data_IF_375901471461
#
_entry.id   IF_375901471461
#
_cell.length_a   1.000
_cell.length_b   1.000
_cell.length_c   1.000
_cell.angle_alpha   90.00
_cell.angle_beta   90.00
_cell.angle_gamma   90.00
#
_symmetry.space_group_name_H-M   'P 1'
#
loop_
_entity.id
_entity.type
_entity.pdbx_description
1 polymer ?
#
# COMPACT_ATOMS: atom_id res chain seq x y z
N UNK A 1 -4.20 -14.94 -2.62
CA UNK A 1 -2.80 -14.61 -2.75
C UNK A 1 -2.31 -13.36 -2.99
N UNK A 2 -3.25 -12.34 -3.13
CA UNK A 2 -3.09 -10.82 -3.03
C UNK A 2 -3.55 -10.08 -1.33
N UNK A 3 -3.75 -10.52 -0.81
CA UNK A 3 -3.67 -10.44 0.91
C UNK A 3 -2.92 -10.51 1.58
N UNK A 4 -1.84 -11.01 1.04
CA UNK A 4 -0.47 -11.48 1.84
C UNK A 4 0.84 -10.65 1.52
N UNK A 5 1.47 -10.07 2.08
CA UNK A 5 2.48 -9.44 1.71
C UNK A 5 3.63 -9.34 2.56
N UNK A 6 5.38 -8.98 2.60
CA UNK A 6 5.99 -9.15 3.32
C UNK A 6 7.42 -9.18 2.88
N UNK A 7 8.55 -9.16 3.49
CA UNK A 7 9.95 -8.86 3.50
C UNK A 7 10.95 -9.44 4.29
N UNK A 8 12.14 -10.01 3.98
CA UNK A 8 12.68 -10.98 5.23
C UNK A 8 13.52 -9.97 5.94
N UNK A 9 13.25 -9.00 5.95
CA UNK A 9 13.69 -7.42 6.58
C UNK A 9 12.69 -6.86 7.68
N UNK A 10 11.25 -7.34 7.29
CA UNK A 10 9.96 -6.86 8.02
C UNK A 10 9.79 -7.84 9.04
N UNK A 11 8.95 -7.59 10.30
CA UNK A 11 8.61 -7.90 11.70
C UNK A 11 7.16 -8.28 11.40
N UNK A 12 6.53 -9.46 11.54
CA UNK A 12 5.15 -9.30 11.34
C UNK A 12 4.41 -8.86 12.15
N UNK A 13 4.50 -8.90 13.57
CA UNK A 13 3.75 -8.92 14.44
C UNK A 13 3.92 -7.24 14.48
N UNK A 14 5.23 -6.56 14.45
CA UNK A 14 5.30 -5.03 14.72
C UNK A 14 4.42 -4.25 13.16
N UNK A 15 4.68 -4.86 12.01
CA UNK A 15 3.91 -4.52 10.85
C UNK A 15 2.37 -4.68 11.09
N UNK A 16 1.92 -5.44 11.52
CA UNK A 16 0.19 -5.95 11.45
C UNK A 16 -0.11 -4.91 12.65
N UNK A 17 0.75 -4.54 13.98
CA UNK A 17 0.25 -3.52 14.91
C UNK A 17 0.50 -2.26 14.57
N UNK A 18 1.16 -1.91 14.00
CA UNK A 18 1.23 -0.65 13.20
C UNK A 18 0.16 0.12 12.36
N UNK A 19 -0.24 -1.63 11.37
CA UNK A 19 -1.02 -0.99 10.59
C UNK A 19 -2.58 -0.79 10.92
N UNK A 20 -2.91 -1.83 12.05
CA UNK A 20 -3.89 -2.30 13.00
C UNK A 20 -3.81 -0.75 13.69
N UNK A 21 -2.96 -0.45 14.39
CA UNK A 21 -3.18 1.41 14.97
C UNK A 21 -3.59 2.64 14.18
N UNK A 22 -3.63 2.32 12.37
CA UNK A 22 -4.03 3.31 12.05
C UNK A 22 -5.85 3.28 11.98
N UNK A 23 -6.53 2.42 12.12
CA UNK A 23 -8.05 2.19 12.54
C UNK A 23 -8.64 2.38 11.32
N UNK A 24 -7.92 1.77 9.83
CA UNK A 24 -8.85 1.78 8.61
C UNK A 24 -9.86 1.01 8.95
N UNK A 25 -11.17 1.67 8.19
CA UNK A 25 -11.88 1.18 8.09
C UNK A 25 -12.34 -0.41 7.27
N UNK A 26 -13.02 -1.27 7.72
CA UNK A 26 -13.76 -2.70 7.07
C UNK A 26 -12.27 -3.53 6.84
N UNK A 27 -11.21 -3.66 7.62
CA UNK A 27 -9.57 -3.76 7.02
C UNK A 27 -9.57 -4.24 8.51
N UNK A 28 -8.45 -5.14 8.29
CA UNK A 28 -8.02 -6.02 9.86
C UNK A 28 -6.29 -6.66 9.24
N UNK A 29 -5.55 -6.39 9.92
CA UNK A 29 -4.20 -6.74 9.49
C UNK A 29 -3.65 -8.36 10.58
N UNK A 30 -3.21 -9.47 10.43
CA UNK A 30 -3.05 -10.70 11.08
C UNK A 30 -1.56 -10.39 10.72
N UNK A 31 -0.28 -10.77 11.56
CA UNK A 31 0.91 -11.70 11.56
C UNK A 31 1.34 -12.65 10.61
N UNK A 32 1.64 -12.91 10.06
CA UNK A 32 2.20 -13.85 9.16
C UNK A 32 3.83 -14.08 8.54
N UNK A 33 4.01 -15.05 8.13
CA UNK A 33 5.20 -15.65 8.06
C UNK A 33 5.09 -16.68 6.83
N UNK A 34 6.19 -16.71 5.52
CA UNK A 34 5.64 -17.51 4.39
C UNK A 34 7.44 -17.08 3.61
N UNK A 35 7.81 -18.14 2.51
CA UNK A 35 8.86 -18.53 2.23
C UNK A 35 8.02 -18.44 0.94
N UNK A 36 8.97 -17.46 -0.54
CA UNK A 36 8.12 -17.59 -1.83
C UNK A 36 9.25 -18.72 -2.73
N UNK A 37 8.37 -19.27 -3.21
CA UNK A 37 9.16 -20.03 -4.42
C UNK A 37 9.57 -19.73 -5.89
N UNK A 38 9.04 -18.59 -5.84
CA UNK A 38 9.57 -18.17 -7.51
C UNK A 38 9.60 -16.35 -6.93
N UNK A 39 10.32 -15.94 -8.25
CA UNK A 39 10.89 -14.42 -8.07
C UNK A 39 11.46 -13.94 -6.98
N UNK A 40 11.15 -12.35 -6.33
CA UNK A 40 11.65 -12.02 -5.03
C UNK A 40 11.85 -12.40 -4.23
N UNK A 41 12.98 -12.20 -3.31
CA UNK A 41 12.65 -13.40 -1.84
C UNK A 41 12.80 -14.47 -2.09
N UNK A 42 12.62 -15.74 -3.69
CA UNK A 42 12.58 -16.53 -3.41
C UNK A 42 13.37 -17.58 -2.65
N UNK A 43 13.01 -18.56 -1.79
CA UNK A 43 13.84 -19.33 -0.52
C UNK A 43 13.88 -18.70 0.65
N UNK A 44 13.77 -17.35 0.74
CA UNK A 44 13.74 -16.96 1.57
C UNK A 44 12.67 -16.56 2.65
N UNK A 45 13.03 -16.45 4.12
CA UNK A 45 11.76 -16.61 4.97
C UNK A 45 11.12 -14.71 5.11
N UNK A 46 10.05 -14.77 4.62
CA UNK A 46 9.63 -13.59 5.44
C UNK A 46 8.86 -13.43 5.98
N UNK A 47 8.57 -12.41 6.79
CA UNK A 47 7.74 -12.13 7.58
C UNK A 47 6.81 -11.11 6.94
N UNK A 48 5.39 -10.76 7.64
CA UNK A 48 4.62 -9.72 7.13
C UNK A 48 2.83 -9.60 7.45
N UNK A 49 2.04 -9.36 6.91
CA UNK A 49 0.84 -9.27 7.19
C UNK A 49 -0.02 -9.88 6.36
N UNK A 50 -1.07 -10.74 6.82
CA UNK A 50 -2.06 -11.23 5.85
C UNK A 50 -3.02 -10.18 6.56
N UNK A 51 -4.28 -9.37 4.66
CA UNK A 51 -4.80 -8.51 5.00
C UNK A 51 -6.21 -9.11 5.40
N UNK A 52 -6.86 -8.86 6.16
CA UNK A 52 -8.53 -9.51 6.17
C UNK A 52 -9.60 -8.05 5.70
N UNK A 53 -10.29 -8.29 4.59
CA UNK A 53 -11.41 -7.41 4.75
C UNK A 53 -12.37 -8.05 5.46
N UNK A 54 -13.01 -7.23 6.49
CA UNK A 54 -14.02 -7.08 7.20
C UNK A 54 -15.16 -6.38 6.80
N UNK A 55 -15.35 -5.37 6.31
CA UNK A 55 -16.67 -4.76 5.78
C UNK A 55 -16.44 -4.47 4.22
N UNK A 56 -16.54 -4.98 3.10
CA UNK A 56 -16.36 -4.46 2.13
C UNK A 56 -17.21 -3.30 1.33
N UNK A 57 -18.24 -2.46 2.36
CA UNK A 57 -18.93 -1.62 2.28
C UNK A 57 -17.83 -0.12 2.61
N UNK A 58 -17.09 -0.45 3.68
CA UNK A 58 -16.26 0.72 4.53
C UNK A 58 -14.67 0.81 3.73
N UNK A 59 -14.39 -0.88 3.39
CA UNK A 59 -12.57 -1.31 2.81
C UNK A 59 -12.68 -0.09 1.79
N UNK A 60 -11.60 0.78 2.69
CA UNK A 60 -10.99 1.40 1.14
C UNK A 60 -9.51 0.89 0.40
N UNK A 61 -9.30 0.08 -0.79
CA UNK A 61 -8.43 -0.37 -1.63
C UNK A 61 -7.01 0.57 -1.69
N UNK A 62 -7.46 1.59 -2.05
CA UNK A 62 -6.61 2.50 -2.35
C UNK A 62 -5.76 3.09 -0.62
N UNK A 63 -6.79 3.64 0.36
CA UNK A 63 -6.01 4.35 1.34
C UNK A 63 -5.47 3.31 2.25
N UNK A 64 -5.62 2.15 1.82
CA UNK A 64 -4.84 0.80 2.58
C UNK A 64 -3.85 0.32 1.69
N UNK A 65 -3.47 0.44 0.55
CA UNK A 65 -2.62 -0.11 -0.11
C UNK A 65 -1.42 1.14 0.15
N UNK A 66 -1.64 2.70 0.45
CA UNK A 66 -0.83 3.51 0.95
C UNK A 66 -0.25 3.71 2.32
N UNK A 67 -1.24 3.00 3.04
CA UNK A 67 -0.91 3.01 4.70
C UNK A 67 -0.08 1.43 4.54
N UNK A 68 -0.16 0.09 3.62
CA UNK A 68 1.03 -0.60 3.66
C UNK A 68 2.31 -0.42 3.21
N UNK A 69 2.10 0.71 2.23
CA UNK A 69 3.40 1.04 1.33
C UNK A 69 4.22 2.03 2.56
N UNK A 70 3.51 2.85 3.03
CA UNK A 70 4.20 3.84 3.95
C UNK A 70 4.83 2.95 5.40
N UNK A 71 3.90 2.09 6.10
CA UNK A 71 3.93 1.24 6.99
C UNK A 71 5.62 0.18 6.34
N UNK A 72 6.01 -0.62 5.02
CA UNK A 72 6.93 -0.80 4.85
C UNK A 72 7.81 -0.12 4.59
N UNK A 73 8.27 1.29 3.93
CA UNK A 73 8.84 1.77 4.45
C UNK A 73 9.59 2.58 5.79
N UNK A 74 8.53 2.41 6.38
CA UNK A 74 8.94 3.35 7.58
C UNK A 74 9.46 2.05 8.28
N UNK A 75 8.95 1.13 8.63
CA UNK A 75 9.62 0.38 9.25
C UNK A 75 10.59 -0.45 8.39
N UNK A 76 10.82 -0.16 7.50
CA UNK A 76 12.02 -1.58 6.30
C UNK A 76 13.37 -0.19 6.65
N UNK A 77 12.80 1.20 6.75
CA UNK A 77 14.39 2.24 6.83
C UNK A 77 15.15 1.50 5.89
N UNK A 78 16.40 1.75 5.78
CA UNK A 78 17.26 0.93 4.61
C UNK A 78 17.31 0.19 3.95
N UNK A 79 16.28 -1.02 4.43
CA UNK A 79 15.69 -2.28 3.31
C UNK A 79 15.36 -2.07 2.89
N UNK A 80 14.32 -1.05 3.02
CA UNK A 80 13.21 -0.69 2.08
C UNK A 80 13.73 0.01 0.46
N UNK A 81 13.18 -0.69 -0.59
CA UNK A 81 13.62 0.55 -1.79
C UNK A 81 12.47 0.21 -2.93
N UNK A 82 12.07 1.45 -3.67
CA UNK A 82 11.42 1.66 -4.58
C UNK A 82 12.06 0.60 -5.84
N UNK A 83 10.62 -0.03 -6.19
CA UNK A 83 11.22 -0.40 -7.77
C UNK A 83 11.40 0.49 -9.02
N UNK A 84 12.34 0.40 -9.39
CA UNK A 84 13.44 1.17 -10.21
C UNK A 84 13.96 0.80 -11.68
N UNK A 85 13.12 -1.02 -11.78
CA UNK A 85 12.71 -1.28 -12.79
C UNK A 85 12.02 -0.96 -13.80
N UNK A 86 11.63 -0.46 -15.20
CA UNK A 86 10.86 -0.33 -15.80
C UNK A 86 9.69 -1.09 -15.69
N UNK A 87 7.97 0.11 -15.85
CA UNK A 87 7.04 -1.33 -15.28
C UNK A 87 6.17 -1.07 -16.43
N UNK A 88 5.66 -2.16 -16.96
CA UNK A 88 4.94 -2.11 -18.58
C UNK A 88 5.85 -1.84 -19.34
N UNK A 89 5.68 -0.60 -19.92
CA UNK A 89 6.36 0.17 -21.03
C UNK A 89 6.76 1.36 -20.71
N UNK A 90 6.75 1.86 -19.40
CA UNK A 90 7.48 2.78 -18.94
C UNK A 90 8.56 2.74 -18.27
N UNK A 91 9.91 3.75 -18.83
CA UNK A 91 10.75 3.18 -18.66
C UNK A 91 11.33 4.84 -17.27
N UNK A 92 10.77 5.68 -17.61
CA UNK A 92 11.10 6.73 -17.17
C UNK A 92 10.20 7.35 -15.56
N UNK A 93 9.23 6.81 -15.19
CA UNK A 93 8.94 6.87 -13.64
C UNK A 93 8.59 5.46 -12.89
N UNK A 94 8.90 5.90 -11.73
CA UNK A 94 8.39 4.78 -11.09
C UNK A 94 7.25 3.77 -11.19
N UNK A 95 7.44 2.35 -10.99
CA UNK A 95 6.55 1.71 -10.99
C UNK A 95 5.21 2.02 -9.75
N UNK A 96 5.32 2.48 -8.87
CA UNK A 96 4.30 2.71 -7.99
C UNK A 96 3.69 4.06 -8.24
N UNK A 97 4.37 5.38 -8.71
CA UNK A 97 3.86 6.28 -9.26
C UNK A 97 2.95 6.41 -10.12
N UNK A 98 3.17 5.81 -11.32
CA UNK A 98 1.94 5.18 -12.10
C UNK A 98 1.41 4.21 -11.72
N UNK A 99 1.35 2.96 -10.47
CA UNK A 99 0.27 2.98 -10.38
C UNK A 99 -0.86 3.87 -8.86
N UNK A 100 0.13 4.72 -8.91
CA UNK A 100 -0.96 5.99 -7.78
C UNK A 100 -1.22 7.11 -8.69
N UNK A 101 -0.87 7.11 -10.16
CA UNK A 101 -1.25 8.09 -10.90
C UNK A 101 -0.57 9.22 -10.87
N UNK A 102 0.19 9.17 -9.50
CA UNK A 102 1.01 10.49 -9.32
C UNK A 102 2.31 10.29 -8.42
N UNK A 103 2.89 10.96 -8.45
CA UNK A 103 4.49 10.90 -7.70
C UNK A 103 4.29 11.98 -6.03
N UNK A 104 2.92 12.10 -5.80
CA UNK A 104 3.05 12.79 -4.60
C UNK A 104 2.90 11.66 -3.54
N UNK A 105 2.39 10.87 -3.51
CA UNK A 105 1.77 9.79 -2.60
C UNK A 105 3.72 9.46 -2.47
N UNK A 106 4.42 8.79 -2.62
CA UNK A 106 5.87 8.79 -2.86
C UNK A 106 6.61 9.51 -1.74
N UNK A 107 6.36 10.73 -2.92
CA UNK A 107 7.21 11.48 -2.30
C UNK A 107 6.64 12.14 -0.61
N UNK A 108 5.31 11.97 -0.46
CA UNK A 108 4.91 12.07 0.81
C UNK A 108 5.26 11.08 2.32
N UNK A 109 5.35 10.12 1.50
CA UNK A 109 5.59 8.56 2.31
C UNK A 109 7.36 9.17 2.71
N UNK A 110 8.63 9.43 1.61
CA UNK A 110 9.61 9.81 1.73
C UNK A 110 10.05 10.85 2.66
N UNK A 111 8.91 11.92 2.95
CA UNK A 111 8.78 13.23 3.63
C UNK A 111 8.28 12.80 4.93
N UNK A 112 7.72 11.68 5.14
CA UNK A 112 7.63 11.21 6.29
C UNK A 112 6.27 11.78 6.95
N UNK A 113 5.53 12.29 6.01
CA UNK A 113 4.26 12.83 5.93
C UNK A 113 3.07 12.12 6.74
N UNK A 114 2.28 12.06 7.68
CA UNK A 114 1.24 11.00 8.19
C UNK A 114 0.20 10.67 6.87
N UNK A 115 -0.23 9.76 7.31
CA UNK A 115 -1.50 8.81 6.36
C UNK A 115 -2.35 9.56 5.93
N UNK A 116 -3.12 10.30 6.94
CA UNK A 116 -4.40 11.43 6.38
C UNK A 116 -3.71 12.58 5.52
N UNK A 117 -2.43 13.10 6.21
CA UNK A 117 -1.93 14.19 5.06
C UNK A 117 -1.85 14.25 3.59
N UNK A 118 -1.14 12.85 3.29
CA UNK A 118 -1.06 11.60 2.04
C UNK A 118 -2.30 12.01 1.42
N UNK A 119 -3.68 11.38 1.83
CA UNK A 119 -4.82 11.09 1.74
C UNK A 119 -5.49 12.14 1.10
N UNK A 120 -5.40 13.26 2.34
CA UNK A 120 -6.28 14.65 2.35
C UNK A 120 -5.74 15.40 0.98
N UNK A 121 -5.11 14.99 0.52
CA UNK A 121 -4.18 15.64 -0.67
C UNK A 121 -5.19 15.47 -2.27
N UNK A 122 -5.94 14.47 -2.50
CA UNK A 122 -6.90 13.92 -3.13
C UNK A 122 -8.05 14.20 -2.73
N UNK A 123 -8.91 14.84 -1.72
CA UNK A 123 -9.95 15.18 -1.54
C UNK A 123 -10.67 16.06 -2.68
N UNK A 124 -9.77 17.33 -2.71
CA UNK A 124 -10.12 18.41 -3.74
C UNK A 124 -10.44 17.88 -5.02
N UNK A 125 -9.64 17.21 -5.88
CA UNK A 125 -10.04 16.18 -6.91
C UNK A 125 -10.87 15.16 -7.30
N UNK A 126 -11.30 14.49 -6.13
CA UNK A 126 -12.17 13.14 -6.02
C UNK A 126 -13.43 13.93 -5.64
N UNK A 127 -13.86 15.24 -5.42
CA UNK A 127 -15.32 15.70 -5.18
C UNK A 127 -15.76 16.16 -6.13
N UNK A 128 -14.80 16.69 -7.24
CA UNK A 128 -16.36 17.32 -8.84
C UNK A 128 -15.60 15.65 -9.71
N UNK A 129 -14.79 15.12 -9.20
CA UNK A 129 -14.76 13.85 -10.11
C UNK A 129 -16.11 12.91 -10.33
N UNK A 130 -16.73 12.53 -8.60
CA UNK A 130 -17.72 11.28 -8.71
C UNK A 130 -19.23 11.86 -9.25
N UNK A 131 -19.72 13.33 -9.22
CA UNK A 131 -20.62 13.58 -9.99
C UNK A 131 -20.40 13.18 -11.74
N UNK A 132 -19.07 12.86 -12.19
CA UNK A 132 -19.12 12.95 -13.36
C UNK A 132 -19.15 11.43 -13.57
N UNK A 133 -18.27 10.48 -12.83
CA UNK A 133 -18.35 9.32 -12.21
C UNK A 133 -19.63 8.54 -12.51
N UNK A 134 -20.69 9.44 -11.24
CA UNK A 134 -21.82 8.44 -11.18
C UNK A 134 -22.85 8.61 -12.91
N UNK A 135 -22.14 9.11 -13.57
CA UNK A 135 -23.21 9.41 -14.99
C UNK A 135 -22.17 7.62 -16.10
N UNK A 136 -21.44 7.01 -15.68
CA UNK A 136 -20.73 6.33 -16.23
C UNK A 136 -21.34 5.00 -15.63
N UNK A 137 -21.47 5.10 -14.49
CA UNK A 137 -22.09 3.57 -13.34
C UNK A 137 -23.14 2.71 -14.35
N UNK A 138 -22.88 1.54 -14.72
CA UNK A 138 -23.80 0.17 -14.91
C UNK A 138 -25.05 -0.32 -13.90
N UNK A 139 -24.17 0.32 -12.62
CA UNK A 139 -25.00 -0.28 -11.23
C UNK A 139 -24.10 0.51 -9.79
#
# INVERSE_FOLDING_TARGET
PFEQFGAPWLKGPELAEHLNGHGLPGVTFRACAFTPTFDKFRGESCEGAFLHVTDERTFDPFVTGIAVFKACHDLGGPNFAWRADAYEFVEDLPAFDLLCGTGRVRQGIEAGWSLEKIVGGFEAERKPFLPLRARHLLY
#
